data_IF_286508412489
#
_entry.id   IF_286508412489
#
_cell.length_a   1.000
_cell.length_b   1.000
_cell.length_c   1.000
_cell.angle_alpha   90.00
_cell.angle_beta   90.00
_cell.angle_gamma   90.00
#
_symmetry.space_group_name_H-M   'P 1'
#
loop_
_entity.id
_entity.type
_entity.pdbx_description
1 polymer ?
#
# COMPACT_ATOMS: atom_id res chain seq x y z
N UNK A 1 -36.39 -5.54 19.51
CA UNK A 1 -34.97 -5.29 19.26
C UNK A 1 -34.68 -5.44 18.64
N UNK A 2 -34.05 -3.82 17.82
CA UNK A 2 -33.74 -3.92 16.17
C UNK A 2 -32.81 -4.40 15.67
N UNK A 3 -33.37 -5.73 14.62
CA UNK A 3 -32.89 -6.50 13.92
C UNK A 3 -32.26 -5.53 12.54
N UNK A 4 -31.18 -4.67 12.75
CA UNK A 4 -31.17 -4.15 11.57
C UNK A 4 -29.69 -4.88 11.32
N UNK A 5 -29.73 -6.10 10.80
CA UNK A 5 -28.78 -6.25 9.78
C UNK A 5 -28.82 -5.67 8.77
N UNK A 6 -27.86 -4.61 8.92
CA UNK A 6 -26.86 -3.79 7.63
C UNK A 6 -26.36 -5.19 6.84
N UNK A 7 -26.28 -4.41 5.49
CA UNK A 7 -25.40 -5.26 4.76
C UNK A 7 -23.91 -5.30 5.38
N UNK A 8 -23.53 -6.10 6.03
CA UNK A 8 -21.77 -6.56 6.24
C UNK A 8 -21.69 -5.75 4.16
N UNK A 9 -21.11 -4.46 4.27
CA UNK A 9 -20.44 -4.48 2.72
C UNK A 9 -19.78 -5.38 2.62
N UNK A 10 -20.25 -5.68 1.65
CA UNK A 10 -19.28 -6.76 0.66
C UNK A 10 -18.15 -5.73 0.27
N UNK A 11 -16.70 -5.55 1.12
CA UNK A 11 -16.16 -4.87 0.99
C UNK A 11 -15.56 -6.12 0.44
N UNK A 12 -15.94 -6.64 -1.11
CA UNK A 12 -14.88 -6.38 -2.17
C UNK A 12 -14.09 -5.94 -2.18
N UNK A 13 -12.63 -6.54 -1.37
CA UNK A 13 -11.22 -6.09 -1.48
C UNK A 13 -10.80 -6.49 -2.47
N UNK A 14 -11.52 -5.38 -3.33
CA UNK A 14 -10.65 -5.06 -5.08
C UNK A 14 -9.14 -5.15 -4.26
N UNK A 15 -8.49 -6.08 -4.29
CA UNK A 15 -7.14 -6.45 -3.83
C UNK A 15 -6.12 -5.16 -4.09
N UNK A 16 -6.24 -4.26 -2.91
CA UNK A 16 -4.96 -3.00 -2.86
C UNK A 16 -3.59 -4.08 -3.15
N UNK A 17 -3.62 -3.94 -4.51
CA UNK A 17 -2.43 -4.58 -4.99
C UNK A 17 -0.97 -3.82 -4.48
N UNK A 18 -0.61 -3.81 -2.85
CA UNK A 18 0.35 -3.26 -2.54
C UNK A 18 1.43 -4.03 -3.00
N UNK A 19 2.34 -3.14 -4.04
CA UNK A 19 3.42 -3.53 -4.28
C UNK A 19 4.54 -3.06 -3.58
N UNK A 20 5.63 -4.17 -3.67
CA UNK A 20 7.13 -3.89 -2.79
C UNK A 20 8.29 -2.88 -3.23
N UNK A 21 8.55 -2.27 -2.81
CA UNK A 21 9.11 -0.98 -3.31
C UNK A 21 10.74 -1.11 -2.65
N UNK A 22 11.82 -0.49 -3.24
CA UNK A 22 13.05 -0.65 -2.55
C UNK A 22 13.64 0.65 -2.80
N UNK A 23 13.99 1.36 -2.02
CA UNK A 23 15.36 2.95 -2.01
C UNK A 23 16.18 2.36 -2.09
N UNK A 24 16.76 3.21 -3.67
CA UNK A 24 17.69 3.38 -3.90
C UNK A 24 18.98 3.89 -3.05
N UNK A 25 18.42 4.92 -2.38
CA UNK A 25 19.62 5.87 -1.61
C UNK A 25 19.93 5.12 -0.39
N UNK A 26 18.87 4.71 0.30
CA UNK A 26 19.11 3.78 1.40
C UNK A 26 19.14 2.64 1.83
N UNK A 27 18.59 2.03 1.03
CA UNK A 27 18.45 0.68 1.12
C UNK A 27 17.59 0.01 1.49
N UNK A 28 16.36 0.91 1.44
CA UNK A 28 15.01 0.51 2.72
C UNK A 28 13.90 -0.07 1.79
N UNK A 29 13.52 -1.70 2.02
CA UNK A 29 12.63 -2.40 1.48
C UNK A 29 11.01 -2.23 2.22
N UNK A 30 9.98 -1.39 1.74
CA UNK A 30 9.02 -1.08 2.11
C UNK A 30 7.65 -1.29 0.78
N UNK A 31 6.37 -1.63 1.66
CA UNK A 31 5.47 -1.88 0.45
C UNK A 31 4.71 -0.52 0.42
N UNK A 32 4.36 -0.72 -0.52
CA UNK A 32 3.56 1.03 -1.37
C UNK A 32 2.25 0.68 -2.13
N UNK A 33 1.18 1.69 -1.78
CA UNK A 33 -0.16 1.62 -2.67
C UNK A 33 0.00 2.65 -4.01
N UNK A 34 0.13 2.85 -4.81
CA UNK A 34 0.09 3.61 -6.14
C UNK A 34 1.20 3.69 -6.81
N UNK A 35 1.47 5.06 -7.31
CA UNK A 35 2.36 4.83 -8.63
C UNK A 35 3.43 6.04 -7.86
N UNK A 36 3.02 6.78 -7.00
CA UNK A 36 4.32 7.61 -6.64
C UNK A 36 4.48 7.66 -5.02
N UNK A 37 5.76 6.86 -4.83
CA UNK A 37 5.78 6.47 -3.16
C UNK A 37 7.25 6.85 -3.14
N UNK A 38 7.61 7.20 -2.12
CA UNK A 38 8.87 7.97 -1.60
C UNK A 38 8.74 7.04 -0.50
N UNK A 39 10.02 6.98 -0.37
CA UNK A 39 10.92 6.12 0.57
C UNK A 39 10.70 6.45 2.31
N UNK A 40 9.81 6.03 3.19
CA UNK A 40 9.81 6.11 4.56
C UNK A 40 10.89 6.38 5.32
N UNK A 41 12.27 5.65 5.29
CA UNK A 41 13.45 5.76 5.74
C UNK A 41 13.60 7.77 5.43
N UNK A 42 14.55 7.73 4.52
CA UNK A 42 14.95 9.04 3.96
C UNK A 42 14.35 10.07 3.02
N UNK A 43 13.04 10.02 2.94
CA UNK A 43 12.22 10.65 2.17
C UNK A 43 12.87 10.53 0.25
N UNK A 44 13.25 9.89 0.21
CA UNK A 44 14.05 10.26 -0.97
C UNK A 44 12.98 9.65 -2.34
N UNK A 45 12.49 10.03 -3.39
CA UNK A 45 11.81 9.65 -4.28
C UNK A 45 12.25 8.47 -5.42
N UNK A 46 13.18 7.92 -5.02
CA UNK A 46 14.37 6.87 -5.72
C UNK A 46 14.08 6.04 -5.33
N UNK A 47 13.23 5.40 -5.91
CA UNK A 47 12.28 3.97 -5.01
C UNK A 47 12.18 3.18 -6.34
N UNK A 48 12.60 2.00 -6.47
CA UNK A 48 12.64 0.27 -7.27
C UNK A 48 11.30 -0.16 -7.48
N UNK A 49 10.48 -0.38 -8.20
CA UNK A 49 9.49 -1.57 -7.98
C UNK A 49 10.09 -2.72 -7.64
N UNK A 50 9.77 -4.05 -6.74
CA UNK A 50 10.24 -4.88 -6.72
C UNK A 50 8.91 -5.88 -6.92
N UNK A 51 8.72 -6.14 -8.10
CA UNK A 51 7.25 -7.02 -8.71
C UNK A 51 7.24 -8.05 -7.96
#
# INVERSE_FOLDING_TARGET
MCSSGGPMADLSMKKLKTKKYKCLDCGNDFKGLGKKVICPSCQSDNVEVQE
#
